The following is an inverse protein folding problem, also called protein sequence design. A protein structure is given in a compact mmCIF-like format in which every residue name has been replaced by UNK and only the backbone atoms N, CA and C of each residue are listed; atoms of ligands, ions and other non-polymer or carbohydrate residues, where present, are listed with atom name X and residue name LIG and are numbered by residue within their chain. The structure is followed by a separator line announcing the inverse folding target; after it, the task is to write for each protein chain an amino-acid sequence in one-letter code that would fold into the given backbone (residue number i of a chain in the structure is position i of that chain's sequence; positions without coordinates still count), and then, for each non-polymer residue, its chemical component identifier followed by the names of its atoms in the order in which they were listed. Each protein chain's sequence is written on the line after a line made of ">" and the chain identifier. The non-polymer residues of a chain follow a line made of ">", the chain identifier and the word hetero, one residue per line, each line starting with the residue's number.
data_IF_414599460596
#
_entry.id   IF_414599460596
#
_cell.length_a   1.000
_cell.length_b   1.000
_cell.length_c   1.000
_cell.angle_alpha   90.00
_cell.angle_beta   90.00
_cell.angle_gamma   90.00
#
_symmetry.space_group_name_H-M   'P 1'
#
loop_
_entity.id
_entity.type
_entity.pdbx_description
1 polymer ?
#
# COMPACT_ATOMS: atom_id res chain seq x y z
N UNK A 1 -18.63 -30.76 47.77
CA UNK A 1 -17.38 -31.14 47.59
C UNK A 1 -16.51 -30.52 47.65
N UNK A 2 -15.93 -30.46 48.61
CA UNK A 2 -14.40 -30.21 48.34
C UNK A 2 -13.59 -30.77 46.77
N UNK A 3 -11.97 -30.10 46.15
CA UNK A 3 -10.95 -29.66 46.07
C UNK A 3 -10.47 -28.31 45.48
N UNK A 4 -9.93 -28.15 46.17
CA UNK A 4 -8.02 -28.09 46.33
C UNK A 4 -7.60 -27.64 45.08
N UNK A 5 -6.72 -26.80 44.39
CA UNK A 5 -6.15 -25.99 44.81
C UNK A 5 -4.57 -26.24 44.11
N UNK A 6 -4.03 -25.69 43.49
CA UNK A 6 -2.92 -25.85 43.16
C UNK A 6 -2.23 -24.97 42.22
N UNK A 7 -1.36 -23.45 42.60
CA UNK A 7 -1.20 -22.27 42.07
C UNK A 7 0.52 -23.00 42.22
N UNK A 8 1.33 -23.05 40.79
CA UNK A 8 2.23 -23.08 40.29
C UNK A 8 3.44 -22.25 39.82
N UNK A 9 4.45 -21.45 41.39
CA UNK A 9 4.54 -20.42 41.33
C UNK A 9 6.22 -20.87 40.90
N UNK A 10 6.66 -20.31 39.43
CA UNK A 10 8.26 -20.60 38.86
C UNK A 10 8.54 -19.33 38.81
N UNK A 11 9.41 -18.79 40.05
CA UNK A 11 10.61 -18.02 40.37
C UNK A 11 11.80 -18.43 39.77
N UNK A 12 12.70 -18.32 38.58
CA UNK A 12 14.16 -18.29 38.68
C UNK A 12 15.28 -16.83 38.22
N UNK A 13 16.20 -17.23 38.91
CA UNK A 13 16.80 -15.65 38.91
C UNK A 13 18.06 -15.93 38.24
N UNK A 14 18.52 -14.57 37.93
CA UNK A 14 19.82 -14.32 36.99
C UNK A 14 20.29 -14.40 35.57
N UNK A 15 21.02 -12.98 35.10
CA UNK A 15 22.36 -12.38 35.59
C UNK A 15 22.72 -11.31 34.63
N UNK A 16 23.74 -10.56 35.22
CA UNK A 16 24.32 -9.49 34.55
C UNK A 16 24.51 -9.37 33.55
N UNK A 17 25.01 -8.44 32.81
CA UNK A 17 26.13 -7.90 32.31
C UNK A 17 25.97 -6.48 31.17
N UNK A 18 26.34 -5.71 31.89
CA UNK A 18 26.68 -4.33 30.97
C UNK A 18 28.34 -4.16 30.34
N UNK A 19 28.02 -4.26 29.02
CA UNK A 19 29.41 -3.97 28.74
C UNK A 19 29.17 -1.89 28.29
N UNK A 20 29.59 -0.88 28.25
CA UNK A 20 29.95 0.24 27.50
C UNK A 20 31.07 1.03 27.24
N UNK A 21 31.79 0.72 25.91
CA UNK A 21 33.17 1.31 25.63
C UNK A 21 33.31 2.47 24.82
N UNK A 22 33.27 3.64 25.40
CA UNK A 22 33.96 4.58 24.55
C UNK A 22 35.35 4.97 23.97
N UNK A 23 35.18 5.42 22.79
CA UNK A 23 36.96 5.29 22.32
C UNK A 23 36.96 5.90 21.13
N UNK A 24 36.32 7.39 20.73
CA UNK A 24 38.31 8.62 20.92
C UNK A 24 39.03 8.71 19.76
N UNK A 25 38.95 10.37 19.24
CA UNK A 25 38.98 10.61 18.17
C UNK A 25 40.89 10.79 18.83
N UNK A 26 42.13 10.45 17.74
CA UNK A 26 43.05 10.88 17.84
C UNK A 26 43.36 12.18 16.40
N UNK A 27 43.50 13.26 16.98
CA UNK A 27 44.28 14.38 15.98
C UNK A 27 45.89 14.60 16.93
N UNK A 28 46.62 14.85 16.60
CA UNK A 28 48.01 15.20 17.04
C UNK A 28 48.97 15.78 15.89
N UNK A 29 49.76 16.97 16.03
CA UNK A 29 49.76 17.68 15.04
C UNK A 29 51.42 18.10 14.39
N UNK A 30 51.98 19.07 13.43
CA UNK A 30 52.79 20.07 13.07
C UNK A 30 53.84 19.57 12.28
N UNK A 31 54.94 19.87 11.55
CA UNK A 31 54.42 21.13 10.73
C UNK A 31 56.15 20.74 9.86
N UNK A 32 55.93 21.38 8.39
CA UNK A 32 56.60 22.02 7.58
C UNK A 32 56.24 22.37 6.83
N UNK A 33 56.20 23.89 5.95
CA UNK A 33 56.24 24.89 5.04
C UNK A 33 56.86 25.42 3.75
N UNK A 34 57.21 26.20 2.97
CA UNK A 34 56.31 26.21 1.96
C UNK A 34 56.32 26.25 0.44
N UNK A 35 55.10 27.06 -0.37
CA UNK A 35 55.46 27.67 -1.67
C UNK A 35 55.92 26.98 -3.03
N UNK A 36 54.88 27.64 -4.01
CA UNK A 36 53.95 27.77 -4.40
C UNK A 36 53.62 27.08 -5.60
N UNK A 37 52.29 26.62 -6.37
CA UNK A 37 51.61 27.21 -7.55
C UNK A 37 50.50 26.96 -7.37
N UNK A 38 49.49 28.12 -7.49
CA UNK A 38 48.07 27.64 -7.70
C UNK A 38 47.87 27.59 -9.33
N UNK A 39 47.36 26.72 -10.00
CA UNK A 39 46.96 26.35 -10.87
C UNK A 39 45.43 25.79 -10.84
N UNK A 40 44.55 26.28 -11.48
CA UNK A 40 43.47 26.10 -11.14
C UNK A 40 42.41 24.29 -11.00
N UNK A 41 42.38 23.94 -9.92
CA UNK A 41 41.50 22.86 -9.66
C UNK A 41 40.38 22.94 -10.56
N UNK A 42 40.39 22.06 -11.56
CA UNK A 42 39.08 21.79 -12.86
C UNK A 42 37.98 21.33 -11.63
N UNK A 43 37.12 22.01 -11.53
CA UNK A 43 35.62 21.56 -10.87
C UNK A 43 34.99 20.68 -11.31
N UNK A 44 35.67 18.92 -11.35
CA UNK A 44 34.77 17.82 -12.53
C UNK A 44 33.25 18.14 -11.03
N UNK A 45 32.24 19.17 -11.88
CA UNK A 45 30.49 19.34 -10.95
C UNK A 45 30.09 17.92 -11.28
N UNK A 46 30.45 16.92 -10.58
CA UNK A 46 29.30 15.58 -10.86
C UNK A 46 28.11 15.89 -10.68
N UNK A 47 27.69 15.91 -12.19
CA UNK A 47 25.95 16.21 -12.28
C UNK A 47 25.47 15.22 -11.32
N UNK A 48 24.41 16.17 -11.33
CA UNK A 48 23.35 14.84 -10.25
C UNK A 48 22.90 13.73 -11.11
N UNK A 49 23.16 12.48 -10.80
CA UNK A 49 22.66 11.31 -11.89
C UNK A 49 21.25 11.60 -12.01
N UNK A 50 20.85 12.20 -13.18
CA UNK A 50 19.25 11.78 -13.93
C UNK A 50 19.04 10.30 -13.62
N UNK A 51 17.52 10.54 -12.54
CA UNK A 51 16.91 9.68 -12.05
C UNK A 51 16.67 9.19 -13.57
N UNK A 52 17.18 7.47 -13.92
CA UNK A 52 16.87 7.02 -15.44
C UNK A 52 15.46 6.79 -14.86
N UNK A 53 14.38 7.28 -15.40
CA UNK A 53 13.08 6.96 -15.70
C UNK A 53 12.44 5.83 -15.71
N UNK A 54 12.06 4.84 -14.86
CA UNK A 54 12.20 3.51 -15.39
C UNK A 54 11.38 2.89 -17.04
N UNK A 55 11.66 2.02 -17.15
CA UNK A 55 11.46 1.51 -18.68
C UNK A 55 9.97 1.39 -18.57
N UNK A 56 9.31 1.95 -19.08
CA UNK A 56 7.57 0.85 -19.55
C UNK A 56 7.90 -0.90 -19.35
N UNK A 57 7.78 -1.53 -18.40
CA UNK A 57 7.33 -2.71 -17.95
C UNK A 57 8.72 -3.23 -17.32
N UNK A 58 9.63 -2.64 -17.25
CA UNK A 58 10.27 -2.89 -15.65
C UNK A 58 9.76 -3.56 -14.83
N UNK A 59 10.01 -4.87 -13.67
CA UNK A 59 9.57 -4.83 -12.52
C UNK A 59 10.13 -3.42 -11.45
N UNK A 60 9.31 -3.24 -10.74
CA UNK A 60 9.40 -2.40 -9.42
C UNK A 60 10.48 -2.74 -8.73
N UNK A 61 10.72 -2.05 -8.13
CA UNK A 61 11.89 -2.37 -6.72
C UNK A 61 11.51 -3.04 -5.99
N UNK A 62 11.51 -3.88 -4.79
CA UNK A 62 10.97 -3.95 -3.83
C UNK A 62 11.35 -2.68 -2.60
N UNK A 63 10.19 -2.16 -1.82
CA UNK A 63 10.41 -1.06 -0.71
C UNK A 63 10.60 0.30 -1.46
N UNK A 64 9.88 0.14 -2.94
CA UNK A 64 9.42 1.74 -3.38
C UNK A 64 8.29 2.21 -3.63
N UNK A 65 8.76 3.87 -3.13
CA UNK A 65 7.82 4.62 -2.87
C UNK A 65 6.99 4.89 -3.98
N UNK A 66 5.73 5.14 -4.08
CA UNK A 66 5.00 5.58 -5.37
C UNK A 66 4.41 6.79 -5.05
N UNK A 67 3.74 7.87 -6.01
CA UNK A 67 3.54 8.38 -5.60
C UNK A 67 1.50 8.21 -6.60
N UNK A 68 0.41 8.81 -5.86
CA UNK A 68 -0.61 8.81 -6.45
C UNK A 68 -1.13 8.56 -8.32
N UNK A 69 -1.37 7.56 -9.05
CA UNK A 69 -1.09 7.83 -10.51
C UNK A 69 0.15 6.99 -10.78
N UNK A 70 1.22 6.88 -10.58
CA UNK A 70 2.49 5.99 -10.54
C UNK A 70 1.90 4.40 -10.60
N UNK A 71 2.33 3.95 -12.04
CA UNK A 71 2.64 2.29 -12.49
C UNK A 71 3.78 1.88 -11.22
N UNK A 72 3.34 0.62 -10.55
CA UNK A 72 4.12 -0.37 -10.08
C UNK A 72 4.04 -2.00 -11.34
N UNK A 73 4.76 -2.14 -11.64
CA UNK A 73 5.04 -3.28 -12.35
C UNK A 73 5.10 -4.60 -11.33
N UNK A 74 4.37 -5.80 -11.09
CA UNK A 74 4.93 -6.31 -9.97
C UNK A 74 4.44 -7.60 -10.55
N UNK A 75 5.54 -8.62 -9.80
CA UNK A 75 5.28 -10.20 -9.67
C UNK A 75 4.47 -10.84 -8.56
N UNK A 76 3.33 -11.70 -8.86
CA UNK A 76 2.48 -11.90 -7.72
C UNK A 76 1.78 -13.36 -8.24
N UNK A 77 2.26 -14.56 -6.45
CA UNK A 77 1.43 -15.59 -6.82
C UNK A 77 0.30 -15.88 -6.13
N UNK A 78 -0.83 -15.68 -6.38
CA UNK A 78 -1.95 -16.06 -5.25
C UNK A 78 -2.12 -17.00 -4.65
N UNK A 79 -1.46 -18.36 -5.82
CA UNK A 79 -1.31 -19.11 -5.22
C UNK A 79 -0.49 -20.41 -5.76
N UNK A 80 -0.34 -21.46 -5.49
CA UNK A 80 0.96 -22.24 -5.77
C UNK A 80 0.64 -22.68 -7.20
N UNK A 81 1.63 -22.34 -8.43
CA UNK A 81 1.64 -22.77 -9.34
C UNK A 81 0.95 -21.80 -10.33
N UNK A 82 0.20 -20.69 -10.07
CA UNK A 82 -0.31 -19.15 -10.65
C UNK A 82 0.68 -18.40 -10.67
N UNK A 83 1.32 -17.47 -11.27
CA UNK A 83 2.29 -16.95 -11.61
C UNK A 83 1.64 -15.62 -12.17
N UNK A 84 1.69 -14.55 -11.69
CA UNK A 84 1.10 -13.33 -12.13
C UNK A 84 2.11 -11.74 -12.40
N UNK A 85 2.00 -11.23 -13.62
CA UNK A 85 2.28 -10.21 -13.80
C UNK A 85 1.07 -8.88 -13.97
N UNK A 86 1.74 -7.82 -12.91
CA UNK A 86 0.53 -7.06 -13.20
C UNK A 86 1.34 -5.89 -13.22
N UNK A 87 0.29 -4.74 -13.82
CA UNK A 87 0.88 -3.45 -13.64
C UNK A 87 -0.08 -3.00 -13.18
N UNK A 88 -0.06 -2.24 -11.47
CA UNK A 88 -0.59 -1.38 -10.86
C UNK A 88 -0.57 -0.36 -10.70
N UNK A 89 -1.56 0.55 -11.37
CA UNK A 89 -1.53 2.29 -10.48
C UNK A 89 -2.80 2.60 -9.42
N UNK A 90 -2.47 3.37 -8.32
CA UNK A 90 -3.13 3.07 -7.21
C UNK A 90 -3.71 5.17 -7.87
N UNK A 91 -5.07 5.46 -8.22
CA UNK A 91 -5.36 6.67 -8.57
C UNK A 91 -6.24 7.61 -7.61
N UNK A 92 -6.49 6.95 -6.70
CA UNK A 92 -7.29 7.49 -5.62
C UNK A 92 -7.46 6.85 -4.43
N UNK A 93 -7.07 7.88 -3.30
CA UNK A 93 -7.91 7.38 -2.01
C UNK A 93 -8.61 8.73 -1.55
N UNK A 94 -9.82 7.95 -1.54
CA UNK A 94 -11.24 8.54 -0.79
C UNK A 94 -11.46 8.26 0.26
N UNK A 95 -11.99 9.52 1.52
CA UNK A 95 -12.62 9.09 2.51
C UNK A 95 -13.89 9.40 2.22
N UNK A 96 -14.74 8.72 3.17
CA UNK A 96 -16.50 8.38 2.61
C UNK A 96 -16.86 8.23 4.71
N UNK A 97 -18.66 8.38 4.79
CA UNK A 97 -18.75 7.94 5.80
C UNK A 97 -20.11 7.02 5.31
N UNK A 98 -20.34 6.10 6.53
CA UNK A 98 -21.60 5.35 6.73
C UNK A 98 -23.05 5.56 6.31
N UNK A 99 -22.86 7.07 6.29
CA UNK A 99 -24.47 7.89 6.05
C UNK A 99 -24.65 8.33 4.49
N UNK A 100 -23.35 8.11 3.99
CA UNK A 100 -22.99 8.90 2.71
C UNK A 100 -22.98 7.44 1.44
N UNK A 101 -22.55 6.62 1.73
CA UNK A 101 -22.27 5.46 1.02
C UNK A 101 -22.75 3.87 1.11
N UNK A 102 -23.23 3.80 2.63
CA UNK A 102 -24.07 2.55 3.09
C UNK A 102 -25.53 2.75 3.58
N UNK A 103 -26.16 3.82 2.92
CA UNK A 103 -27.42 4.09 3.31
C UNK A 103 -28.06 2.49 2.84
N UNK A 104 -28.58 2.45 3.93
CA UNK A 104 -29.33 0.82 3.56
C UNK A 104 -28.97 -0.31 3.78
N UNK A 105 -27.65 -0.17 4.13
CA UNK A 105 -27.06 -1.70 5.36
C UNK A 105 -27.06 -1.52 6.12
N UNK A 106 -27.17 -2.86 6.92
CA UNK A 106 -27.27 -3.00 7.94
C UNK A 106 -25.50 -3.54 9.00
N UNK A 107 -25.33 -2.51 9.73
CA UNK A 107 -24.15 -2.40 10.19
C UNK A 107 -23.85 -2.66 11.33
N UNK A 108 -23.32 -3.73 11.97
CA UNK A 108 -23.17 -4.12 13.41
C UNK A 108 -22.46 -3.11 14.13
N UNK A 109 -22.01 -3.38 15.46
CA UNK A 109 -21.44 -2.19 16.46
C UNK A 109 -19.63 -1.97 15.87
N UNK A 110 -19.18 -3.28 15.76
CA UNK A 110 -17.71 -2.87 15.16
C UNK A 110 -17.44 -2.78 13.95
N UNK A 111 -17.83 -3.02 13.14
CA UNK A 111 -18.05 -2.09 11.65
C UNK A 111 -18.19 -0.63 11.98
N UNK A 112 -19.26 -0.43 12.76
CA UNK A 112 -19.59 1.17 12.76
C UNK A 112 -17.99 2.09 13.76
N UNK A 113 -17.72 1.43 14.54
CA UNK A 113 -16.51 1.63 15.31
C UNK A 113 -15.35 2.16 14.04
N UNK A 114 -15.41 1.62 13.04
CA UNK A 114 -13.83 1.85 11.62
C UNK A 114 -14.17 2.94 11.06
N UNK A 115 -13.46 3.76 10.23
CA UNK A 115 -13.45 4.83 9.33
C UNK A 115 -13.75 4.17 7.84
N UNK A 116 -14.86 4.00 6.83
CA UNK A 116 -14.82 4.25 5.83
C UNK A 116 -13.59 4.83 4.59
N UNK A 117 -13.24 3.91 3.78
CA UNK A 117 -12.45 4.77 2.58
C UNK A 117 -12.56 3.59 1.23
N UNK A 118 -12.23 4.40 0.28
CA UNK A 118 -12.04 4.02 -0.72
C UNK A 118 -10.78 4.09 -1.51
N UNK A 119 -10.52 2.91 -1.98
CA UNK A 119 -9.28 2.97 -2.93
C UNK A 119 -9.32 2.68 -3.94
N UNK A 120 -8.65 3.19 -4.83
CA UNK A 120 -9.25 3.72 -6.79
C UNK A 120 -7.67 2.63 -7.07
N UNK A 121 -8.07 1.65 -8.23
CA UNK A 121 -6.43 1.24 -8.62
C UNK A 121 -6.89 0.62 -9.99
N UNK A 122 -6.27 0.84 -10.81
CA UNK A 122 -6.34 0.95 -12.47
C UNK A 122 -5.21 -0.82 -12.28
N UNK A 123 -5.69 -2.06 -12.74
CA UNK A 123 -4.86 -3.05 -12.46
C UNK A 123 -5.17 -3.77 -13.96
N UNK A 124 -3.60 -3.91 -14.25
CA UNK A 124 -4.07 -4.79 -15.81
C UNK A 124 -3.05 -5.69 -15.53
N UNK A 125 -3.30 -7.35 -16.28
CA UNK A 125 -2.55 -8.20 -16.38
C UNK A 125 -1.69 -8.34 -17.04
N UNK A 126 -0.10 -8.41 -16.89
CA UNK A 126 0.35 -8.41 -17.99
C UNK A 126 1.55 -9.69 -17.99
N UNK A 127 0.84 -10.52 -17.28
CA UNK A 127 1.16 -12.30 -17.24
C UNK A 127 0.23 -12.96 -18.52
N UNK A 128 0.60 -14.40 -18.00
CA UNK A 128 0.03 -15.36 -19.30
C UNK A 128 -1.16 -16.22 -18.21
N UNK A 129 -1.18 -16.17 -17.18
CA UNK A 129 -2.35 -16.68 -16.76
C UNK A 129 -3.44 -15.41 -16.25
N UNK A 130 -4.74 -16.93 -16.71
CA UNK A 130 -6.17 -15.71 -16.64
C UNK A 130 -5.97 -15.78 -14.77
N UNK A 131 -6.26 -14.77 -14.31
CA UNK A 131 -6.53 -14.18 -12.88
C UNK A 131 -8.06 -13.75 -12.17
N UNK A 132 -8.78 -14.39 -13.01
CA UNK A 132 -9.99 -13.74 -13.23
C UNK A 132 -10.71 -14.86 -11.69
N UNK A 133 -11.28 -13.67 -10.49
CA UNK A 133 -11.84 -14.48 -9.24
C UNK A 133 -10.92 -14.18 -8.38
N UNK A 134 -9.45 -13.76 -8.15
CA UNK A 134 -8.45 -13.65 -7.49
C UNK A 134 -8.82 -12.06 -6.77
N UNK A 135 -8.95 -11.71 -5.64
CA UNK A 135 -8.70 -10.35 -5.11
C UNK A 135 -7.36 -9.67 -5.20
N UNK A 136 -7.43 -8.47 -5.53
CA UNK A 136 -6.34 -7.77 -5.88
C UNK A 136 -4.98 -7.58 -4.87
N UNK A 137 -4.07 -7.97 -5.18
CA UNK A 137 -3.05 -8.03 -4.12
C UNK A 137 -2.87 -6.62 -3.56
N UNK A 138 -3.53 -5.56 -3.19
CA UNK A 138 -3.54 -4.10 -2.08
C UNK A 138 -3.84 -4.44 -1.13
N UNK A 139 -3.27 -3.47 -0.11
CA UNK A 139 -3.86 -3.68 1.63
C UNK A 139 -3.76 -2.20 1.73
N UNK A 140 -4.73 -1.77 2.78
CA UNK A 140 -4.73 -0.67 3.22
C UNK A 140 -3.57 -0.55 3.75
N UNK A 141 -2.58 1.20 4.33
CA UNK A 141 -1.89 1.46 5.14
C UNK A 141 -2.47 2.45 6.22
N UNK A 142 -2.78 2.27 7.61
CA UNK A 142 -3.89 3.18 8.59
C UNK A 142 -1.97 4.18 9.58
N UNK A 143 -2.74 4.96 9.75
CA UNK A 143 -1.78 5.93 10.47
C UNK A 143 -1.27 5.53 11.12
N UNK A 144 -1.37 4.24 12.12
CA UNK A 144 -0.30 3.50 12.62
C UNK A 144 0.72 2.73 12.04
N UNK A 145 0.68 2.50 10.54
CA UNK A 145 1.59 1.75 10.36
C UNK A 145 1.14 -0.10 9.95
N UNK A 146 -0.45 -0.25 10.21
CA UNK A 146 -0.68 -1.20 10.19
C UNK A 146 -1.77 -1.55 8.87
N UNK A 147 -1.37 -2.98 8.19
CA UNK A 147 -2.04 -3.23 7.18
C UNK A 147 -3.57 -3.35 7.30
N UNK A 148 -4.54 -3.00 6.60
CA UNK A 148 -6.04 -3.27 6.42
C UNK A 148 -6.73 -3.52 5.36
N UNK A 149 -7.17 -5.18 5.56
CA UNK A 149 -7.50 -5.52 4.55
C UNK A 149 -8.80 -5.31 3.84
N UNK A 150 -9.17 -5.15 2.19
CA UNK A 150 -10.43 -4.97 1.75
C UNK A 150 -11.32 -6.00 2.51
N UNK A 151 -12.64 -5.10 2.96
CA UNK A 151 -13.98 -5.94 2.93
C UNK A 151 -14.38 -6.32 2.19
N UNK A 152 -14.89 -7.43 2.22
CA UNK A 152 -15.87 -8.04 1.45
C UNK A 152 -17.54 -7.63 1.77
N UNK A 153 -17.80 -8.11 0.47
CA UNK A 153 -19.87 -7.80 0.47
C UNK A 153 -20.27 -9.08 0.07
N UNK A 154 -21.45 -9.50 0.67
CA UNK A 154 -21.96 -10.25 0.08
C UNK A 154 -22.82 -10.08 -1.01
N UNK A 155 -23.21 -8.65 -1.36
CA UNK A 155 -24.15 -8.54 -2.15
C UNK A 155 -23.55 -7.34 -2.93
N UNK A 156 -23.68 -6.97 -4.07
CA UNK A 156 -22.96 -5.63 -4.96
C UNK A 156 -23.06 -4.06 -3.67
N UNK A 157 -21.91 -4.05 -3.93
CA UNK A 157 -21.86 -2.56 -3.12
C UNK A 157 -21.31 -1.45 -4.50
N UNK A 158 -22.87 -0.84 -5.08
CA UNK A 158 -22.68 0.28 -5.98
C UNK A 158 -21.63 1.13 -6.16
N UNK A 159 -21.46 1.60 -4.82
CA UNK A 159 -20.44 2.82 -4.64
C UNK A 159 -18.91 2.34 -5.26
N UNK A 160 -18.54 1.35 -4.89
CA UNK A 160 -17.35 0.24 -5.04
C UNK A 160 -17.27 -0.80 -5.54
N UNK A 161 -17.16 -1.32 -7.07
CA UNK A 161 -17.49 -2.72 -7.47
C UNK A 161 -16.90 -3.86 -6.78
N UNK A 162 -16.03 -3.95 -5.99
CA UNK A 162 -15.57 -4.78 -5.31
C UNK A 162 -14.41 -5.29 -5.63
N UNK A 163 -13.63 -5.93 -4.75
CA UNK A 163 -12.28 -6.09 -4.00
C UNK A 163 -11.70 -7.52 -5.06
N UNK A 164 -12.58 -8.11 -6.00
CA UNK A 164 -12.06 -9.04 -6.75
C UNK A 164 -12.10 -8.85 -8.31
N UNK A 165 -11.48 -9.31 -8.77
CA UNK A 165 -10.95 -9.49 -10.01
C UNK A 165 -11.94 -10.24 -10.48
N UNK A 166 -12.70 -9.39 -12.36
CA UNK A 166 -13.81 -9.74 -13.03
C UNK A 166 -13.23 -11.19 -13.41
N UNK A 167 -14.27 -12.19 -13.77
CA UNK A 167 -13.95 -13.47 -14.47
C UNK A 167 -14.58 -13.27 -15.79
N UNK A 168 -13.81 -13.48 -16.66
CA UNK A 168 -12.89 -13.68 -16.91
C UNK A 168 -11.58 -12.29 -16.69
N UNK A 169 -10.29 -12.61 -15.72
CA UNK A 169 -9.45 -11.70 -16.01
C UNK A 169 -7.84 -11.93 -16.41
N UNK A 170 -8.32 -12.37 -17.72
CA UNK A 170 -7.47 -12.85 -18.96
C UNK A 170 -5.82 -11.64 -19.31
N UNK A 171 -4.56 -12.66 -19.83
CA UNK A 171 -3.68 -12.06 -20.32
C UNK A 171 -4.19 -10.38 -21.15
N UNK A 172 -3.64 -9.39 -20.49
CA UNK A 172 -3.76 -8.09 -21.00
C UNK A 172 -4.48 -7.64 -20.87
N UNK A 173 -5.97 -7.64 -19.93
CA UNK A 173 -6.97 -7.18 -20.04
C UNK A 173 -7.19 -6.14 -18.70
N UNK A 174 -7.61 -5.38 -18.52
CA UNK A 174 -7.07 -4.02 -17.57
C UNK A 174 -8.87 -4.02 -17.09
N UNK A 175 -8.57 -3.54 -15.87
CA UNK A 175 -9.80 -3.28 -15.05
C UNK A 175 -9.68 -1.70 -14.08
N UNK A 176 -10.68 -1.16 -13.62
CA UNK A 176 -10.65 -0.29 -12.66
C UNK A 176 -11.00 -1.22 -11.71
N UNK A 177 -10.49 -1.57 -10.32
CA UNK A 177 -10.38 -2.22 -9.07
C UNK A 177 -11.22 -0.71 -8.08
N UNK A 178 -12.20 -1.29 -7.22
CA UNK A 178 -12.19 -0.32 -5.98
C UNK A 178 -12.50 -1.41 -4.76
N UNK A 179 -11.56 -0.80 -3.67
CA UNK A 179 -11.42 -1.44 -2.42
C UNK A 179 -11.96 -0.56 -1.45
N UNK A 180 -12.34 -1.27 -0.79
CA UNK A 180 -13.28 -0.64 0.43
C UNK A 180 -12.31 -0.62 1.75
N UNK A 181 -11.42 0.36 2.61
CA UNK A 181 -11.29 0.17 3.65
C UNK A 181 -11.61 0.59 4.96
N UNK A 182 -11.95 -0.46 5.96
CA UNK A 182 -12.00 -0.09 7.01
C UNK A 182 -11.19 -0.24 8.03
N UNK A 183 -10.91 1.31 8.50
CA UNK A 183 -9.76 1.41 9.30
C UNK A 183 -10.25 1.50 10.42
N UNK A 184 -9.27 0.76 11.61
CA UNK A 184 -10.05 0.77 12.83
C UNK A 184 -9.88 1.39 13.72
N UNK A 185 -10.52 2.21 14.63
CA UNK A 185 -10.86 2.69 15.53
C UNK A 185 -10.83 4.38 15.37
N UNK A 186 -11.91 4.45 14.04
CA UNK A 186 -12.18 5.69 13.44
C UNK A 186 -10.53 6.47 12.79
N UNK A 187 -9.39 5.87 12.76
CA UNK A 187 -8.43 5.86 12.34
C UNK A 187 -7.99 6.59 10.73
N UNK A 188 -6.88 6.97 10.55
CA UNK A 188 -6.97 7.83 9.01
C UNK A 188 -5.98 6.45 8.21
N UNK A 189 -6.88 5.93 6.81
CA UNK A 189 -6.23 5.48 5.69
C UNK A 189 -4.75 6.71 5.53
N UNK A 190 -3.76 6.34 4.96
CA UNK A 190 -2.53 7.03 4.52
C UNK A 190 -2.22 6.96 3.57
N UNK A 191 -2.67 5.23 3.05
CA UNK A 191 -1.63 4.91 1.74
C UNK A 191 -2.40 3.66 1.56
N UNK A 192 -1.56 2.77 0.35
CA UNK A 192 -1.74 1.31 -0.13
C UNK A 192 -0.81 0.85 -0.01
N UNK A 193 -0.29 -0.36 0.42
CA UNK A 193 0.58 -1.28 -0.38
C UNK A 193 0.31 -2.51 -0.94
N UNK A 194 1.15 -2.79 -1.69
CA UNK A 194 1.56 -4.33 -2.53
C UNK A 194 2.36 -5.03 -1.04
N UNK A 195 1.86 -6.14 -0.89
CA UNK A 195 3.04 -6.82 0.04
C UNK A 195 2.83 -8.09 -0.23
N UNK A 196 3.09 -9.06 -1.05
CA UNK A 196 2.75 -10.14 -1.45
C UNK A 196 2.48 -11.57 -0.32
N UNK A 197 3.86 -11.01 0.33
CA UNK A 197 4.15 -12.15 1.45
C UNK A 197 4.72 -11.12 2.95
N UNK A 198 5.27 -11.64 3.86
CA UNK A 198 5.46 -11.21 4.94
C UNK A 198 6.77 -10.46 5.08
N UNK A 199 7.62 -11.23 4.46
CA UNK A 199 9.27 -10.88 4.14
C UNK A 199 9.29 -9.65 2.80
N UNK A 200 8.38 -9.76 2.20
CA UNK A 200 8.25 -8.66 0.96
C UNK A 200 8.94 -7.46 1.94
N UNK A 201 9.46 -6.26 1.03
CA UNK A 201 9.88 -4.97 1.56
C UNK A 201 8.78 -4.11 0.78
N UNK A 202 7.33 -3.67 1.38
CA UNK A 202 6.15 -3.39 0.54
C UNK A 202 6.87 -1.69 -0.70
N UNK A 203 6.32 -1.86 -1.34
CA UNK A 203 5.98 -1.26 -2.77
C UNK A 203 4.53 -0.29 -2.22
N UNK A 204 4.60 1.52 -1.89
CA UNK A 204 3.86 1.93 -0.96
C UNK A 204 3.48 2.85 -2.43
N UNK A 205 1.67 3.25 -1.65
CA UNK A 205 1.16 4.77 -2.86
C UNK A 205 0.86 5.46 -0.97
N UNK A 206 1.41 6.56 -0.55
CA UNK A 206 1.22 7.11 0.26
C UNK A 206 0.39 8.31 -0.51
N UNK A 207 -0.80 8.81 0.57
CA UNK A 207 -1.41 10.42 0.16
C UNK A 207 -2.70 10.45 1.15
N UNK A 208 -2.94 11.58 1.05
CA UNK A 208 -3.96 12.13 2.37
C UNK A 208 -5.13 11.95 1.15
N UNK A 209 -6.28 10.88 2.31
CA UNK A 209 -7.40 10.59 1.35
C UNK A 209 -8.05 11.93 1.06
N UNK A 210 -8.70 12.37 -0.34
CA UNK A 210 -9.91 13.49 -0.47
C UNK A 210 -10.95 12.91 0.23
N UNK A 211 -12.10 13.76 -0.26
CA UNK A 211 -13.77 13.53 0.26
C UNK A 211 -14.17 12.96 -0.67
N UNK A 212 -14.97 11.67 -0.34
CA UNK A 212 -15.87 10.76 -1.69
C UNK A 212 -16.75 12.19 -2.42
N UNK A 213 -16.91 12.02 -3.44
CA UNK A 213 -17.73 12.66 -4.56
C UNK A 213 -18.69 11.48 -5.02
N UNK A 214 -19.89 11.49 -4.83
CA UNK A 214 -20.55 10.55 -5.63
C UNK A 214 -20.64 11.64 -7.42
N UNK A 215 -20.74 9.79 -8.23
CA UNK A 215 -21.24 10.30 -9.15
C UNK A 215 -21.87 10.92 -9.80
N UNK A 216 -22.32 11.78 -10.48
CA UNK A 216 -22.94 12.88 -10.95
C UNK A 216 -24.06 11.63 -11.53
N UNK A 217 -25.62 11.57 -11.43
CA UNK A 217 -26.52 10.80 -11.94
C UNK A 217 -26.68 11.48 -13.78
N UNK A 218 -26.00 10.03 -14.46
CA UNK A 218 -25.96 10.63 -15.91
C UNK A 218 -27.72 10.89 -16.28
N UNK A 219 -28.16 11.92 -16.88
CA UNK A 219 -29.66 12.11 -17.29
C UNK A 219 -30.21 11.05 -18.08
N UNK A 220 -30.96 10.91 -17.98
CA UNK A 220 -32.09 10.07 -18.54
C UNK A 220 -31.57 10.42 -20.30
N UNK A 221 -32.06 9.14 -21.41
CA UNK A 221 -31.73 9.86 -22.07
C UNK A 221 -33.13 9.96 -22.75
N UNK A 222 -33.20 11.13 -23.45
CA UNK A 222 -34.25 12.16 -24.12
C UNK A 222 -35.10 11.02 -24.72
N UNK A 223 -36.26 11.18 -24.57
CA UNK A 223 -37.10 9.85 -24.91
C UNK A 223 -37.33 11.22 -26.60
N UNK A 224 -36.60 10.25 -27.41
CA UNK A 224 -36.64 10.40 -28.94
C UNK A 224 -38.62 10.47 -28.80
N UNK A 225 -38.96 11.53 -30.21
CA UNK A 225 -40.05 11.67 -30.35
C UNK A 225 -40.40 10.73 -31.45
N UNK A 226 -41.49 9.74 -31.29
CA UNK A 226 -42.18 8.91 -32.18
C UNK A 226 -42.80 9.24 -33.25
N UNK A 227 -42.59 8.54 -34.30
CA UNK A 227 -42.98 9.10 -35.86
C UNK A 227 -44.54 9.20 -35.89
#
# INVERSE_FOLDING_TARGET
>A
MQRAGSVLAASVTGAVMAMSVMGCSGTAPRTNAPKPSESASASASASPSASASPSAGALTEPGADRELGETATVEWTPKEGVDAKLSITVTKLESTSYKQTFSGWKLDEATLARAPYFVRATVKNDGKADLGGYDVPLWGLDDRGSLVEAAAFKEPFKPCDGKTFPKPFAPGASVNACLVMLVPDQGKLVGVSFRPYEEFDPITWESEPTPYVAPKPSGSPSASPTP
#
